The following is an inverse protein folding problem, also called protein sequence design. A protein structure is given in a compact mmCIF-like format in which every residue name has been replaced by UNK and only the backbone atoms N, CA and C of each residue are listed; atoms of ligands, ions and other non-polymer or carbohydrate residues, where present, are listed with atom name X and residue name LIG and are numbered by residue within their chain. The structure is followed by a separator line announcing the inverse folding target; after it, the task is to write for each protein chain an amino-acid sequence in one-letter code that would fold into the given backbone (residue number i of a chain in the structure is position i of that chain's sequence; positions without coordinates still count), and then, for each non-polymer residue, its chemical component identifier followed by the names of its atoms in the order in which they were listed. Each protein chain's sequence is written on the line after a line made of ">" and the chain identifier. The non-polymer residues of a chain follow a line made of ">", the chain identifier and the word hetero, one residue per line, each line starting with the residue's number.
data_IF_278215837097
#
_entry.id   IF_278215837097
#
_cell.length_a   1.000
_cell.length_b   1.000
_cell.length_c   1.000
_cell.angle_alpha   90.00
_cell.angle_beta   90.00
_cell.angle_gamma   90.00
#
_symmetry.space_group_name_H-M   'P 1'
#
loop_
_entity.id
_entity.type
_entity.pdbx_description
1 polymer ?
#
# COMPACT_ATOMS: atom_id res chain seq x y z
N UNK A 1 16.13 -10.77 10.02
CA UNK A 1 15.41 -9.82 9.34
C UNK A 1 15.39 -10.16 7.93
N UNK A 2 13.93 -10.58 7.44
CA UNK A 2 13.55 -11.11 6.31
C UNK A 2 14.64 -11.21 4.73
N UNK A 3 15.13 -12.14 4.17
CA UNK A 3 16.02 -11.97 3.40
C UNK A 3 15.48 -11.20 1.77
N UNK A 4 13.99 -11.48 1.77
CA UNK A 4 13.10 -10.82 0.47
C UNK A 4 12.32 -9.62 1.07
N UNK A 5 12.63 -9.11 1.14
CA UNK A 5 11.33 -7.99 0.82
C UNK A 5 9.62 -8.09 -0.34
N UNK A 6 8.58 -8.80 0.39
CA UNK A 6 7.32 -8.74 -0.75
C UNK A 6 7.30 -7.54 -2.06
N UNK A 7 7.23 -7.81 -3.18
CA UNK A 7 6.80 -7.02 -3.92
C UNK A 7 5.63 -7.24 -4.67
N UNK A 8 4.75 -6.03 -4.56
CA UNK A 8 3.74 -5.72 -4.87
C UNK A 8 3.69 -5.45 -6.12
N UNK A 9 2.81 -5.91 -6.95
CA UNK A 9 2.65 -5.27 -8.46
C UNK A 9 1.09 -4.69 -8.35
N UNK A 10 1.53 -3.13 -8.45
CA UNK A 10 0.15 -2.03 -8.89
C UNK A 10 -0.01 -1.56 -10.31
N UNK A 11 -0.70 -1.79 -10.71
CA UNK A 11 -0.70 -1.63 -12.19
C UNK A 11 -0.26 -2.45 -13.07
N UNK A 12 0.52 -1.19 -13.85
CA UNK A 12 2.15 -1.85 -14.53
C UNK A 12 3.58 -1.68 -13.88
N UNK A 13 3.65 -1.06 -12.46
CA UNK A 13 4.51 -0.83 -11.99
C UNK A 13 4.43 -2.02 -10.50
N UNK A 14 5.68 -1.57 -9.54
CA UNK A 14 6.30 -2.29 -8.27
C UNK A 14 6.21 -2.02 -7.53
N UNK A 15 5.90 -1.83 -6.32
CA UNK A 15 6.03 -1.50 -5.35
C UNK A 15 6.67 -2.24 -4.26
N UNK A 16 7.89 -2.17 -3.64
CA UNK A 16 8.31 -2.42 -2.11
C UNK A 16 8.71 -1.78 -1.02
N UNK A 17 8.96 -2.77 0.25
CA UNK A 17 8.81 -2.05 1.08
C UNK A 17 9.95 -3.19 1.62
N UNK A 18 11.34 -2.41 2.55
CA UNK A 18 12.22 -3.13 2.61
C UNK A 18 13.30 -2.53 3.36
N UNK A 19 14.00 -3.13 4.38
CA UNK A 19 15.51 -2.58 5.27
C UNK A 19 16.56 -1.92 4.40
N UNK A 20 16.99 -0.97 5.01
CA UNK A 20 18.22 -0.59 3.59
C UNK A 20 18.55 0.96 3.82
N UNK A 21 19.71 1.26 3.66
CA UNK A 21 20.35 2.37 2.97
C UNK A 21 19.38 3.17 1.78
N UNK A 22 19.03 4.49 2.17
CA UNK A 22 18.67 5.18 0.75
C UNK A 22 19.64 5.33 -0.34
N UNK A 23 20.95 5.83 0.18
CA UNK A 23 22.26 6.21 -0.66
C UNK A 23 22.62 4.90 -1.34
N UNK A 24 22.51 3.41 -0.51
CA UNK A 24 22.44 2.31 -1.64
C UNK A 24 21.87 1.93 -2.64
N UNK A 25 20.11 2.88 -3.14
CA UNK A 25 19.35 2.65 -3.88
C UNK A 25 19.90 2.62 -5.47
N UNK A 26 19.46 1.69 -6.02
CA UNK A 26 19.59 2.18 -7.86
C UNK A 26 18.98 2.44 -7.99
N UNK A 27 18.11 3.55 -7.65
CA UNK A 27 16.75 4.21 -8.22
C UNK A 27 17.26 5.37 -9.01
N UNK A 28 16.65 5.87 -9.99
CA UNK A 28 16.61 7.15 -10.77
C UNK A 28 16.86 8.31 -10.20
N UNK A 29 15.61 8.47 -8.89
CA UNK A 29 15.45 9.32 -8.18
C UNK A 29 15.48 8.84 -6.58
N UNK A 30 16.08 9.34 -5.60
CA UNK A 30 16.25 9.64 -3.95
C UNK A 30 15.12 10.44 -3.53
N UNK A 31 14.56 10.62 -2.73
CA UNK A 31 13.81 11.04 -1.72
C UNK A 31 14.58 11.45 -0.56
N UNK A 32 14.87 12.80 -0.15
CA UNK A 32 15.10 13.23 0.88
C UNK A 32 13.67 13.67 1.55
N UNK A 33 13.89 13.56 3.17
CA UNK A 33 13.22 14.52 4.06
C UNK A 33 13.70 15.65 4.58
N UNK A 34 13.50 16.85 4.33
CA UNK A 34 14.30 18.13 4.43
C UNK A 34 13.47 19.45 4.88
N UNK A 35 14.20 20.29 6.04
CA UNK A 35 13.84 21.41 6.43
C UNK A 35 13.66 22.25 4.73
N UNK A 36 12.70 23.87 5.40
CA UNK A 36 12.77 24.43 4.59
C UNK A 36 13.94 25.71 4.05
N UNK A 37 15.40 25.16 4.67
CA UNK A 37 16.71 25.47 4.06
C UNK A 37 17.90 24.81 3.64
N UNK A 38 17.14 23.54 3.45
CA UNK A 38 17.88 22.34 2.82
C UNK A 38 18.89 22.36 3.92
N UNK A 39 19.18 22.39 5.46
CA UNK A 39 20.16 21.94 5.63
C UNK A 39 20.99 20.56 6.18
N UNK A 40 20.23 19.90 5.62
CA UNK A 40 20.68 18.47 5.76
C UNK A 40 21.43 18.10 6.58
N UNK A 41 20.72 18.41 7.54
CA UNK A 41 21.83 18.63 9.26
C UNK A 41 21.70 17.06 10.04
N UNK A 42 21.13 16.44 9.62
CA UNK A 42 20.65 14.88 9.89
C UNK A 42 19.69 14.00 9.28
N UNK A 43 19.36 12.72 9.90
CA UNK A 43 18.16 11.99 9.60
C UNK A 43 18.72 11.17 8.48
N UNK A 44 17.92 11.07 7.11
CA UNK A 44 18.08 10.67 5.40
C UNK A 44 18.81 12.09 4.87
N UNK A 45 18.30 13.13 4.92
CA UNK A 45 19.45 14.09 4.29
C UNK A 45 20.77 14.47 4.70
N UNK A 46 21.10 14.21 5.52
CA UNK A 46 22.47 13.96 6.08
C UNK A 46 23.66 13.37 5.10
N UNK A 47 22.50 11.90 5.33
CA UNK A 47 23.07 10.13 4.31
C UNK A 47 23.59 11.05 3.10
N UNK A 48 22.15 11.03 2.29
CA UNK A 48 22.35 11.69 1.02
C UNK A 48 23.69 13.05 1.25
N UNK A 49 23.70 13.99 2.05
CA UNK A 49 24.66 14.64 1.53
C UNK A 49 26.24 14.32 1.53
N UNK A 50 26.29 13.20 2.32
CA UNK A 50 27.59 12.56 2.82
C UNK A 50 28.11 11.93 1.71
N UNK A 51 27.09 10.69 1.09
CA UNK A 51 27.15 10.14 -0.26
C UNK A 51 27.36 10.97 -1.37
N UNK A 52 26.40 11.98 -1.61
CA UNK A 52 26.48 12.26 -2.93
C UNK A 52 27.51 14.10 -3.07
N UNK A 53 27.77 13.88 -1.94
CA UNK A 53 29.30 15.07 -1.99
C UNK A 53 28.73 16.63 -1.98
N UNK A 54 29.58 17.15 -2.14
CA UNK A 54 29.50 19.17 -2.25
C UNK A 54 28.62 19.49 -3.21
N UNK A 55 28.44 18.91 -4.30
CA UNK A 55 27.81 19.16 -5.18
C UNK A 55 26.11 19.69 -5.09
N UNK A 56 25.65 18.49 -4.51
CA UNK A 56 24.27 19.03 -3.89
C UNK A 56 23.97 19.89 -2.80
N UNK A 57 24.99 19.91 -2.24
CA UNK A 57 24.77 21.37 -1.26
C UNK A 57 24.99 22.53 -1.73
N UNK A 58 25.83 22.46 -2.91
CA UNK A 58 25.67 23.64 -3.96
C UNK A 58 24.57 23.88 -4.72
N UNK A 59 23.81 22.61 -5.24
CA UNK A 59 22.60 22.79 -6.15
C UNK A 59 21.36 23.55 -4.75
N UNK A 60 21.53 22.95 -3.69
CA UNK A 60 20.30 23.23 -2.79
C UNK A 60 20.02 24.99 -2.50
N UNK A 61 21.50 25.69 -2.43
CA UNK A 61 21.79 26.67 -1.92
C UNK A 61 20.95 27.60 -2.85
N UNK A 62 20.02 27.18 -4.19
CA UNK A 62 20.27 28.08 -5.36
C UNK A 62 18.34 28.18 -5.09
N UNK A 63 18.05 27.52 -4.58
CA UNK A 63 16.92 27.70 -4.31
C UNK A 63 16.22 27.03 -2.73
N UNK A 64 16.85 27.59 -2.11
CA UNK A 64 15.90 27.78 -0.61
C UNK A 64 16.03 29.79 -0.51
N UNK A 65 14.85 29.96 0.64
CA UNK A 65 14.09 29.62 1.32
C UNK A 65 12.86 28.61 0.73
N UNK A 66 12.58 27.44 0.95
CA UNK A 66 11.40 26.51 0.14
C UNK A 66 9.97 26.80 1.39
N UNK A 67 8.71 26.28 0.89
CA UNK A 67 7.45 26.60 2.09
C UNK A 67 7.63 25.01 2.51
N UNK A 68 6.79 24.58 3.65
CA UNK A 68 6.54 23.47 3.95
C UNK A 68 5.72 22.50 2.58
N UNK A 69 5.64 21.26 2.05
CA UNK A 69 5.06 20.54 0.96
C UNK A 69 5.48 20.91 -0.59
N UNK A 70 6.73 21.39 -0.48
CA UNK A 70 7.56 21.75 -1.55
C UNK A 70 8.35 20.40 -1.57
N UNK A 71 8.59 20.16 -3.16
CA UNK A 71 9.74 19.81 -3.52
C UNK A 71 10.91 20.04 -4.65
N UNK A 72 11.87 20.01 -3.94
CA UNK A 72 13.01 20.66 -4.75
C UNK A 72 14.01 20.01 -5.38
N UNK A 73 14.21 19.98 -6.66
CA UNK A 73 15.14 18.60 -7.29
C UNK A 73 16.72 19.63 -7.40
N UNK A 74 17.61 18.24 -7.39
CA UNK A 74 18.89 18.61 -7.15
C UNK A 74 19.41 17.32 -7.79
N UNK A 75 20.77 17.97 -8.45
CA UNK A 75 21.71 16.16 -8.66
C UNK A 75 21.75 15.82 -7.78
N UNK A 76 22.08 13.91 -7.73
CA UNK A 76 22.37 13.62 -6.61
C UNK A 76 23.91 13.68 -6.57
N UNK A 77 24.80 13.99 -7.17
CA UNK A 77 26.15 14.38 -7.21
C UNK A 77 26.75 13.11 -7.18
N UNK A 78 27.33 12.76 -6.75
CA UNK A 78 28.54 11.38 -6.59
C UNK A 78 27.42 10.06 -6.56
N UNK A 79 26.26 10.16 -5.66
CA UNK A 79 25.52 9.07 -5.91
C UNK A 79 25.11 8.18 -7.42
N UNK A 80 24.71 7.00 -7.61
CA UNK A 80 24.26 6.62 -8.68
C UNK A 80 23.11 6.97 -9.43
N UNK A 81 22.20 7.43 -8.07
CA UNK A 81 21.03 8.18 -8.98
C UNK A 81 21.24 8.95 -9.93
N UNK A 82 19.97 9.57 -10.90
CA UNK A 82 20.23 11.27 -11.53
C UNK A 82 19.85 12.17 -10.49
N UNK A 83 18.88 12.15 -9.89
CA UNK A 83 18.34 13.44 -9.03
C UNK A 83 18.13 13.03 -7.39
N UNK A 84 18.10 13.76 -6.69
CA UNK A 84 17.51 14.06 -5.46
C UNK A 84 16.41 15.19 -5.31
N UNK A 85 15.17 14.73 -5.10
CA UNK A 85 14.00 15.16 -4.62
C UNK A 85 13.95 15.53 -3.15
N UNK A 86 13.96 16.49 -2.55
CA UNK A 86 13.80 17.02 -1.11
C UNK A 86 12.44 17.63 -0.45
N UNK A 87 11.88 16.71 -0.18
CA UNK A 87 10.89 16.84 -0.02
C UNK A 87 10.86 17.99 1.52
N UNK A 88 10.06 19.14 1.48
CA UNK A 88 10.68 20.02 2.56
C UNK A 88 8.97 19.47 3.61
N UNK A 89 9.66 18.90 4.98
CA UNK A 89 8.98 18.42 5.61
C UNK A 89 8.74 18.99 6.91
N UNK A 90 9.23 19.99 7.10
CA UNK A 90 10.06 21.11 8.47
C UNK A 90 9.58 22.55 8.13
N UNK A 91 9.15 23.54 8.52
CA UNK A 91 8.95 25.06 8.34
C UNK A 91 10.17 25.21 9.97
N UNK A 92 11.29 25.58 10.11
CA UNK A 92 12.28 26.09 11.08
C UNK A 92 11.45 27.56 11.61
N UNK A 93 11.27 28.11 10.66
CA UNK A 93 11.01 30.17 11.10
C UNK A 93 9.43 29.70 11.39
N UNK A 94 8.62 29.02 11.42
CA UNK A 94 7.42 28.75 11.97
C UNK A 94 7.09 27.56 12.42
N UNK A 95 8.16 26.81 12.73
CA UNK A 95 8.16 25.71 13.55
C UNK A 95 6.95 24.67 13.28
N UNK A 96 6.52 24.89 11.95
CA UNK A 96 5.57 23.77 11.37
C UNK A 96 6.39 22.52 10.89
N UNK A 97 5.30 21.70 11.35
CA UNK A 97 5.81 19.84 11.25
C UNK A 97 4.60 19.02 10.62
N UNK A 98 5.10 18.14 9.35
CA UNK A 98 4.02 17.48 8.48
C UNK A 98 3.15 16.94 9.00
N UNK A 99 1.83 17.01 8.64
CA UNK A 99 0.24 15.89 9.11
C UNK A 99 0.17 15.40 7.75
N UNK A 100 -0.77 14.45 7.59
CA UNK A 100 -1.10 13.65 6.67
C UNK A 100 -1.56 14.12 5.52
N UNK A 101 -1.81 15.58 5.48
CA UNK A 101 -1.93 16.13 4.44
C UNK A 101 -0.55 16.39 3.49
N UNK A 102 0.37 17.36 4.23
CA UNK A 102 1.46 17.27 3.62
C UNK A 102 2.40 16.48 3.02
N UNK A 103 2.45 15.18 4.26
CA UNK A 103 3.00 13.54 3.00
C UNK A 103 2.30 13.50 1.74
N UNK A 104 1.01 13.42 1.82
CA UNK A 104 0.30 13.04 0.59
C UNK A 104 0.67 14.21 -0.77
N UNK A 105 0.39 15.55 -0.10
CA UNK A 105 1.13 16.62 -1.23
C UNK A 105 2.79 15.98 -1.65
N UNK A 106 3.33 16.14 -0.47
CA UNK A 106 4.88 15.81 -1.29
C UNK A 106 5.24 14.43 -1.64
N UNK A 107 4.58 13.26 -1.58
CA UNK A 107 4.73 12.10 -2.22
C UNK A 107 3.67 12.33 -3.45
N UNK A 108 2.89 13.21 -3.95
CA UNK A 108 2.40 13.49 -5.18
C UNK A 108 3.43 14.27 -6.21
N UNK A 109 3.31 15.04 -5.55
CA UNK A 109 4.78 16.06 -6.05
C UNK A 109 5.95 15.42 -6.61
N UNK A 110 6.54 14.31 -5.94
CA UNK A 110 7.26 13.76 -6.04
C UNK A 110 7.42 12.87 -7.59
N UNK A 111 6.08 11.99 -7.32
CA UNK A 111 5.82 10.99 -8.72
C UNK A 111 5.39 12.33 -9.77
N UNK A 112 4.78 13.68 -9.44
CA UNK A 112 4.70 14.28 -10.86
C UNK A 112 6.11 14.88 -11.27
N UNK A 113 6.32 14.91 -10.51
CA UNK A 113 8.14 15.50 -11.34
C UNK A 113 9.20 14.12 -11.36
N UNK A 114 8.57 12.85 -10.98
CA UNK A 114 9.21 11.61 -11.31
C UNK A 114 8.78 11.30 -13.13
N UNK A 115 7.50 11.48 -13.17
CA UNK A 115 7.05 11.73 -14.58
C UNK A 115 7.06 13.06 -15.44
N UNK A 116 7.42 13.53 -15.30
CA UNK A 116 7.41 14.82 -16.08
C UNK A 116 9.39 14.93 -16.07
N UNK A 117 9.92 14.61 -15.40
CA UNK A 117 11.77 14.03 -15.53
C UNK A 117 11.62 12.46 -16.53
N UNK A 118 10.26 11.99 -17.09
CA UNK A 118 10.91 10.63 -17.22
C UNK A 118 11.52 9.64 -16.47
N UNK A 119 11.47 9.60 -15.52
CA UNK A 119 12.38 8.96 -14.44
C UNK A 119 11.17 7.75 -14.59
N UNK A 120 12.27 5.73 -14.54
CA UNK A 120 11.37 4.82 -14.54
C UNK A 120 10.96 4.47 -12.85
N UNK A 121 12.56 5.16 -12.02
CA UNK A 121 12.42 4.39 -10.74
C UNK A 121 12.82 5.11 -9.40
N UNK A 122 12.09 5.46 -8.50
CA UNK A 122 11.97 6.39 -7.16
C UNK A 122 12.18 5.49 -6.27
N UNK A 123 12.63 6.03 -5.32
CA UNK A 123 12.91 5.40 -3.88
C UNK A 123 12.73 6.50 -2.53
N UNK A 124 11.80 5.92 -1.78
CA UNK A 124 11.35 7.11 -0.35
C UNK A 124 11.97 6.43 0.73
N UNK A 125 12.03 7.44 1.54
CA UNK A 125 12.45 7.13 3.02
C UNK A 125 11.18 7.23 4.09
N UNK A 126 10.68 6.63 4.71
CA UNK A 126 9.80 7.02 6.16
C UNK A 126 9.28 8.29 6.36
N UNK A 127 9.13 8.90 5.12
CA UNK A 127 8.64 10.74 4.95
C UNK A 127 8.75 10.93 6.35
N UNK A 128 8.99 12.11 6.79
CA UNK A 128 8.55 12.67 8.08
C UNK A 128 8.58 12.03 9.58
N UNK A 129 9.07 10.63 9.62
CA UNK A 129 9.20 10.20 10.63
C UNK A 129 10.39 10.55 11.70
N UNK A 130 11.94 10.73 11.24
CA UNK A 130 13.08 11.21 11.71
C UNK A 130 12.65 12.55 12.65
N UNK A 131 13.58 13.33 12.48
CA UNK A 131 13.52 14.90 13.00
C UNK A 131 12.42 15.73 13.26
N UNK A 132 11.09 15.28 12.02
CA UNK A 132 10.16 15.70 12.18
C UNK A 132 9.28 15.28 13.14
N UNK A 133 9.19 14.21 13.46
CA UNK A 133 8.46 13.62 14.67
C UNK A 133 7.13 12.76 14.18
N UNK A 134 6.40 12.91 12.45
CA UNK A 134 5.69 12.54 12.38
C UNK A 134 5.52 11.03 12.83
N UNK A 135 4.20 10.27 13.44
CA UNK A 135 4.40 9.06 13.57
C UNK A 135 4.55 7.88 12.44
N UNK A 136 5.23 6.73 13.06
CA UNK A 136 5.78 5.90 11.95
C UNK A 136 4.20 4.98 11.45
N UNK A 137 3.47 5.17 12.19
CA UNK A 137 1.85 4.46 11.35
C UNK A 137 1.61 5.42 10.52
N UNK A 138 1.57 6.18 10.81
CA UNK A 138 1.04 7.40 10.28
C UNK A 138 1.25 7.78 8.94
N UNK A 139 2.86 7.59 8.88
CA UNK A 139 3.81 8.00 7.71
C UNK A 139 2.88 6.72 6.82
N UNK A 140 3.21 5.73 7.01
CA UNK A 140 2.89 4.63 6.30
C UNK A 140 1.67 4.30 6.01
N UNK A 141 0.45 5.43 6.63
CA UNK A 141 -1.06 5.29 6.76
C UNK A 141 -1.12 6.16 5.41
N UNK A 142 -0.44 7.51 5.23
CA UNK A 142 -0.40 8.72 4.37
C UNK A 142 0.60 8.39 2.91
N UNK A 143 1.71 7.72 3.38
CA UNK A 143 2.50 7.36 2.26
C UNK A 143 2.01 6.39 1.37
N UNK A 144 1.82 4.90 1.85
CA UNK A 144 1.72 4.34 0.85
C UNK A 144 0.16 4.09 0.26
N UNK A 145 -1.05 4.31 0.68
CA UNK A 145 -2.06 4.50 -0.34
C UNK A 145 -1.51 5.59 -1.66
N UNK A 146 -1.23 6.78 -1.40
CA UNK A 146 -1.13 7.83 -2.29
C UNK A 146 -0.40 6.84 -3.44
N UNK A 147 1.02 6.37 -2.79
CA UNK A 147 1.73 5.63 -3.91
C UNK A 147 0.66 4.79 -4.74
N UNK A 148 0.43 3.61 -4.19
CA UNK A 148 -0.33 2.67 -4.73
C UNK A 148 -1.51 3.44 -5.65
N UNK A 149 -2.07 4.37 -4.95
CA UNK A 149 -3.12 4.87 -5.70
C UNK A 149 -3.19 5.82 -7.26
N UNK A 150 -1.37 6.08 -6.77
CA UNK A 150 -0.99 6.72 -8.33
C UNK A 150 -0.12 5.66 -9.15
N UNK A 151 0.12 4.68 -8.61
CA UNK A 151 0.83 3.85 -9.66
C UNK A 151 -0.34 2.88 -10.39
N UNK A 152 -1.93 2.73 -9.74
CA UNK A 152 -2.91 2.07 -10.15
C UNK A 152 -3.59 2.76 -11.30
N UNK A 153 -2.94 4.45 -11.30
CA UNK A 153 -3.48 5.29 -12.93
C UNK A 153 -2.39 5.68 -14.13
N UNK A 154 -1.87 4.19 -14.21
CA UNK A 154 -0.78 3.30 -15.46
C UNK A 154 -0.07 4.70 -15.71
N UNK A 155 1.08 5.08 -14.34
CA UNK A 155 1.89 5.61 -15.06
C UNK A 155 3.29 5.30 -15.47
N UNK A 156 4.35 5.98 -15.92
CA UNK A 156 5.16 5.77 -16.95
C UNK A 156 6.11 4.93 -15.90
N UNK A 157 6.28 5.58 -14.42
CA UNK A 157 7.23 5.14 -13.51
C UNK A 157 7.20 3.42 -13.35
N UNK A 158 8.39 2.25 -13.26
CA UNK A 158 8.27 1.20 -13.17
C UNK A 158 8.40 0.58 -11.86
N UNK A 159 8.85 1.42 -11.06
CA UNK A 159 9.61 0.54 -9.49
C UNK A 159 9.65 2.26 -8.83
N UNK A 160 8.76 2.03 -7.42
CA UNK A 160 8.88 2.38 -6.24
C UNK A 160 9.55 1.81 -5.06
N UNK A 161 10.14 1.90 -4.27
CA UNK A 161 10.91 1.34 -3.20
C UNK A 161 10.32 2.47 -2.12
N UNK A 162 10.00 1.80 -1.20
CA UNK A 162 10.41 2.48 0.49
C UNK A 162 11.51 1.21 1.16
N UNK A 163 12.40 2.14 1.30
CA UNK A 163 13.59 1.81 2.23
C UNK A 163 13.88 2.47 3.67
N UNK A 164 13.63 1.24 4.80
CA UNK A 164 13.74 1.72 5.79
C UNK A 164 15.02 1.64 6.80
N UNK A 165 15.75 2.92 7.09
CA UNK A 165 17.11 3.07 8.14
C UNK A 165 16.50 2.73 9.39
N UNK A 166 17.51 1.87 10.43
CA UNK A 166 17.61 2.29 11.33
C UNK A 166 18.68 3.26 11.63
N UNK A 167 18.24 4.49 12.08
CA UNK A 167 18.98 5.45 12.47
C UNK A 167 19.07 6.02 14.30
N UNK A 168 20.49 6.69 14.55
CA UNK A 168 20.14 7.30 15.66
C UNK A 168 18.62 7.79 16.19
N UNK A 169 18.39 7.36 17.34
CA UNK A 169 16.90 8.13 18.03
C UNK A 169 15.52 7.11 16.96
N UNK A 170 15.90 6.55 16.50
CA UNK A 170 14.40 5.88 15.79
C UNK A 170 14.81 4.42 16.59
N UNK A 171 13.86 4.10 17.31
CA UNK A 171 13.99 2.74 18.08
C UNK A 171 13.52 1.20 16.93
N UNK A 172 14.33 0.39 16.79
CA UNK A 172 13.92 -0.93 15.51
C UNK A 172 12.35 -1.33 15.88
N UNK A 173 11.89 -1.34 17.15
CA UNK A 173 10.04 -1.26 17.36
C UNK A 173 9.25 -0.31 16.08
N UNK A 174 9.99 1.10 15.90
CA UNK A 174 8.89 1.90 15.24
C UNK A 174 9.34 1.39 13.87
N UNK A 175 10.15 1.04 13.51
CA UNK A 175 10.46 0.81 11.93
C UNK A 175 9.79 -0.85 11.50
N UNK A 176 9.33 -1.37 12.37
CA UNK A 176 8.69 -2.46 12.51
C UNK A 176 7.50 -2.03 12.33
N UNK A 177 6.60 -1.77 12.86
CA UNK A 177 5.37 -0.72 12.91
C UNK A 177 4.77 -0.29 11.44
N UNK A 178 5.90 0.51 11.18
CA UNK A 178 6.00 1.04 9.96
C UNK A 178 6.28 -0.06 8.69
N UNK A 179 7.15 -0.98 8.55
CA UNK A 179 7.41 -1.86 8.00
C UNK A 179 5.95 -2.74 7.51
N UNK A 180 5.46 -3.05 8.76
CA UNK A 180 4.17 -4.21 8.88
C UNK A 180 3.00 -3.59 8.27
N UNK A 181 2.46 -1.99 8.48
CA UNK A 181 1.85 -1.24 8.29
C UNK A 181 1.62 -1.36 6.39
N UNK A 182 3.17 -0.60 5.93
CA UNK A 182 3.18 -0.66 4.86
C UNK A 182 2.79 -1.74 3.82
N UNK A 183 3.85 -2.80 4.09
CA UNK A 183 3.37 -3.75 3.92
C UNK A 183 1.89 -4.72 3.46
N UNK A 184 1.53 -4.62 4.96
CA UNK A 184 -0.38 -4.84 4.91
C UNK A 184 -0.87 -3.85 3.92
N UNK A 185 -1.01 -2.82 3.66
CA UNK A 185 -1.37 -1.71 3.16
C UNK A 185 -1.46 -1.97 1.24
N UNK A 186 0.19 -2.04 1.06
CA UNK A 186 0.56 -2.33 -0.29
C UNK A 186 0.19 -4.14 -0.72
N UNK A 187 -0.05 -4.62 -0.20
CA UNK A 187 -0.95 -6.02 -0.24
C UNK A 187 -2.55 -5.81 -0.52
N UNK A 188 -3.43 -5.08 0.12
CA UNK A 188 -4.34 -4.61 -0.11
C UNK A 188 -4.68 -3.87 -1.10
N UNK A 189 -4.27 -3.07 -1.46
CA UNK A 189 -3.99 -2.29 -2.74
C UNK A 189 -3.83 -3.02 -4.20
N UNK A 190 -2.86 -4.15 -3.85
CA UNK A 190 -2.19 -4.90 -5.21
C UNK A 190 -3.65 -6.01 -5.08
N UNK A 191 -4.13 -6.46 -4.07
CA UNK A 191 -5.47 -7.37 -4.23
C UNK A 191 -6.31 -6.67 -4.67
N UNK A 192 -6.55 -5.59 -4.34
CA UNK A 192 -7.95 -5.09 -4.85
C UNK A 192 -7.58 -4.54 -6.43
N UNK A 193 -5.94 -4.53 -6.86
CA UNK A 193 -6.07 -4.24 -8.54
C UNK A 193 -6.32 -5.71 -9.33
N UNK A 194 -5.76 -6.52 -8.78
CA UNK A 194 -5.94 -8.08 -9.04
C UNK A 194 -7.80 -8.56 -9.31
N UNK A 195 -8.12 -7.88 -8.68
CA UNK A 195 -9.88 -8.39 -7.93
C UNK A 195 -10.50 -7.48 -9.58
N UNK A 196 -10.30 -6.25 -9.59
CA UNK A 196 -10.76 -5.46 -10.64
C UNK A 196 -10.40 -5.99 -12.23
N UNK A 197 -9.23 -6.40 -11.82
CA UNK A 197 -8.47 -7.28 -13.47
C UNK A 197 -9.54 -8.39 -13.78
N UNK A 198 -9.16 -9.39 -12.62
CA UNK A 198 -9.80 -10.66 -13.08
C UNK A 198 -11.75 -10.33 -13.47
N UNK A 199 -12.48 -9.56 -12.42
CA UNK A 199 -13.62 -8.85 -12.69
C UNK A 199 -13.99 -8.22 -14.28
N UNK A 200 -13.05 -7.52 -14.62
CA UNK A 200 -12.96 -7.02 -16.15
C UNK A 200 -13.30 -8.19 -16.94
N UNK A 201 -11.70 -8.93 -16.50
CA UNK A 201 -11.78 -10.20 -17.97
C UNK A 201 -13.72 -11.28 -17.52
N UNK A 202 -13.64 -11.23 -16.34
CA UNK A 202 -15.30 -12.03 -16.03
C UNK A 202 -16.54 -10.87 -16.77
N UNK A 203 -16.90 -10.06 -16.99
CA UNK A 203 -17.20 -8.86 -17.17
C UNK A 203 -17.17 -9.56 -18.89
N UNK A 204 -16.19 -9.08 -19.68
CA UNK A 204 -15.85 -9.56 -20.83
C UNK A 204 -16.62 -11.15 -21.59
N UNK A 205 -16.19 -11.78 -20.79
CA UNK A 205 -16.35 -13.96 -20.74
C UNK A 205 -18.75 -13.50 -20.63
N UNK A 206 -18.69 -13.13 -19.97
CA UNK A 206 -20.27 -12.87 -19.37
C UNK A 206 -21.12 -12.11 -20.81
N UNK A 207 -20.81 -11.95 -21.59
CA UNK A 207 -21.39 -11.13 -22.50
C UNK A 207 -22.96 -11.21 -23.20
N UNK A 208 -23.56 -10.88 -24.24
CA UNK A 208 -24.82 -10.79 -24.21
C UNK A 208 -25.93 -12.29 -24.38
N UNK A 209 -25.40 -13.37 -24.02
CA UNK A 209 -26.05 -14.70 -23.72
C UNK A 209 -26.21 -14.74 -22.02
N UNK A 210 -26.24 -13.18 -21.17
CA UNK A 210 -26.55 -13.91 -19.67
C UNK A 210 -27.58 -13.15 -19.29
N UNK A 211 -28.04 -13.99 -18.59
CA UNK A 211 -29.78 -13.35 -17.74
C UNK A 211 -29.52 -11.96 -17.56
N UNK A 212 -30.41 -10.78 -17.77
CA UNK A 212 -30.66 -9.57 -17.58
C UNK A 212 -30.35 -9.30 -15.94
N UNK A 213 -30.48 -10.41 -14.97
CA UNK A 213 -30.40 -9.76 -13.54
C UNK A 213 -29.42 -10.27 -13.24
N UNK A 214 -28.24 -11.10 -13.93
CA UNK A 214 -27.06 -11.30 -13.24
C UNK A 214 -26.11 -10.16 -13.66
N UNK A 215 -26.58 -9.09 -15.57
CA UNK A 215 -26.00 -8.56 -15.91
C UNK A 215 -25.82 -7.16 -14.65
N UNK A 216 -27.37 -7.15 -14.40
CA UNK A 216 -27.47 -5.47 -13.21
C UNK A 216 -26.61 -5.90 -12.47
N UNK A 217 -26.72 -7.57 -11.48
CA UNK A 217 -26.25 -7.57 -10.40
C UNK A 217 -24.71 -7.04 -10.51
N UNK A 218 -23.92 -8.11 -11.85
CA UNK A 218 -22.98 -7.63 -11.65
C UNK A 218 -22.37 -6.05 -12.05
N UNK A 219 -23.14 -5.72 -12.75
CA UNK A 219 -22.82 -3.95 -12.80
C UNK A 219 -22.90 -3.15 -11.32
N UNK A 220 -24.13 -3.55 -11.12
CA UNK A 220 -24.31 -2.81 -9.72
C UNK A 220 -23.10 -3.35 -8.70
N UNK A 221 -22.44 -4.41 -8.15
CA UNK A 221 -21.16 -5.23 -7.63
C UNK A 221 -20.32 -4.08 -8.27
N UNK A 222 -19.80 -4.06 -9.51
CA UNK A 222 -18.62 -3.56 -10.00
C UNK A 222 -18.71 -1.74 -9.76
N UNK A 223 -19.88 -1.14 -9.73
CA UNK A 223 -20.30 -0.18 -9.34
C UNK A 223 -19.41 -0.06 -7.88
N UNK A 224 -20.07 -0.94 -6.79
CA UNK A 224 -20.11 -0.71 -5.28
C UNK A 224 -18.12 -0.79 -5.26
N UNK A 225 -18.08 -1.98 -5.57
CA UNK A 225 -16.48 -2.41 -5.80
C UNK A 225 -15.37 -0.90 -6.36
N UNK A 226 -16.21 -0.48 -7.21
CA UNK A 226 -15.18 0.46 -7.71
C UNK A 226 -15.33 1.63 -7.08
N UNK A 227 -16.43 1.83 -6.21
CA UNK A 227 -16.80 3.02 -5.06
C UNK A 227 -15.85 2.69 -3.76
N UNK A 228 -15.83 1.46 -3.28
CA UNK A 228 -15.44 1.06 -2.43
C UNK A 228 -13.90 1.37 -2.33
N UNK A 229 -13.48 0.85 -3.46
CA UNK A 229 -12.00 1.09 -4.04
C UNK A 229 -11.74 2.38 -4.10
N UNK A 230 -12.44 3.41 -4.47
CA UNK A 230 -11.80 4.32 -4.53
C UNK A 230 -12.66 5.27 -3.28
N UNK A 231 -13.39 4.71 -2.17
CA UNK A 231 -13.11 5.12 -0.53
C UNK A 231 -11.86 4.99 0.25
N UNK A 232 -11.31 3.25 -0.38
CA UNK A 232 -9.88 2.82 0.02
C UNK A 232 -8.76 3.79 -0.43
N UNK A 233 -9.19 4.88 -1.62
CA UNK A 233 -8.39 5.45 -2.06
C UNK A 233 -8.68 7.32 -1.52
N UNK A 234 -9.72 7.69 -0.89
CA UNK A 234 -10.31 8.48 -0.41
C UNK A 234 -9.49 9.04 0.96
N UNK A 235 -9.05 10.55 0.96
CA UNK A 235 -8.35 10.68 1.89
C UNK A 235 -8.98 10.57 3.22
N UNK A 236 -9.00 9.44 4.07
CA UNK A 236 -9.71 9.49 5.79
C UNK A 236 -9.28 10.54 6.85
N UNK A 237 -10.24 11.34 7.30
CA UNK A 237 -10.26 12.17 8.15
C UNK A 237 -9.47 11.56 9.61
N UNK A 238 -9.23 10.35 10.09
CA UNK A 238 -8.24 9.97 10.96
C UNK A 238 -8.24 8.21 11.11
N UNK A 239 -7.12 8.14 11.77
CA UNK A 239 -6.41 6.97 12.02
C UNK A 239 -7.34 5.70 12.24
N UNK A 240 -8.55 6.17 13.57
CA UNK A 240 -9.49 4.98 13.52
C UNK A 240 -10.48 4.57 12.61
N UNK A 241 -10.50 5.48 11.72
CA UNK A 241 -11.45 5.67 10.71
C UNK A 241 -10.42 4.48 9.38
N UNK A 242 -8.85 4.46 9.45
CA UNK A 242 -8.57 4.22 8.09
C UNK A 242 -8.87 2.34 8.33
N UNK A 243 -8.28 2.15 9.38
CA UNK A 243 -8.32 0.65 9.63
C UNK A 243 -10.26 0.01 9.42
N UNK A 244 -10.77 0.55 9.73
CA UNK A 244 -11.79 0.03 9.89
C UNK A 244 -12.63 -0.23 8.69
N UNK A 245 -12.43 1.04 7.87
CA UNK A 245 -12.89 1.29 6.52
C UNK A 245 -12.29 0.48 5.45
N UNK A 246 -11.32 0.66 5.27
CA UNK A 246 -10.40 -0.04 4.70
C UNK A 246 -10.24 -1.90 4.54
N UNK A 247 -10.01 -2.47 5.82
CA UNK A 247 -10.30 -3.67 6.00
C UNK A 247 -11.65 -3.87 6.07
N UNK A 248 -12.83 -3.03 6.26
CA UNK A 248 -14.24 -3.47 6.34
C UNK A 248 -14.42 -3.51 4.43
N UNK A 249 -13.73 -2.61 3.98
CA UNK A 249 -14.20 -2.42 2.30
C UNK A 249 -13.57 -3.75 1.59
N UNK A 250 -12.27 -3.80 1.81
CA UNK A 250 -11.72 -5.21 1.06
C UNK A 250 -12.39 -6.02 1.16
N UNK A 251 -12.66 -6.54 2.48
CA UNK A 251 -13.54 -7.58 2.94
C UNK A 251 -14.91 -7.69 2.01
N UNK A 252 -15.37 -6.59 2.66
CA UNK A 252 -16.63 -6.62 1.51
C UNK A 252 -16.57 -6.73 -0.02
N UNK A 253 -15.65 -5.88 -0.57
CA UNK A 253 -15.79 -6.18 -2.21
C UNK A 253 -15.19 -7.98 -2.35
N UNK A 254 -14.15 -8.15 -1.15
CA UNK A 254 -13.99 -10.14 -1.22
C UNK A 254 -15.39 -11.01 -1.02
N UNK A 255 -16.19 -10.30 -0.06
CA UNK A 255 -17.44 -10.96 0.42
C UNK A 255 -18.64 -11.42 -1.16
N UNK A 256 -18.83 -9.83 -1.57
CA UNK A 256 -19.41 -9.59 -2.90
C UNK A 256 -18.93 -10.21 -3.93
N UNK A 257 -17.91 -10.87 -3.86
CA UNK A 257 -17.50 -11.25 -5.29
C UNK A 257 -17.62 -13.09 -5.33
N UNK A 258 -17.54 -13.16 -3.56
CA UNK A 258 -18.07 -14.89 -3.37
C UNK A 258 -19.22 -15.16 -3.65
N UNK A 259 -20.36 -13.92 -3.50
CA UNK A 259 -21.54 -14.27 -3.48
C UNK A 259 -22.05 -14.49 -4.63
N UNK A 260 -21.61 -13.29 -5.24
CA UNK A 260 -21.83 -13.21 -6.95
C UNK A 260 -21.18 -14.44 -7.70
N UNK A 261 -20.59 -15.32 -7.60
CA UNK A 261 -19.94 -16.32 -8.41
C UNK A 261 -20.95 -17.45 -7.24
N UNK A 262 -20.99 -17.58 -5.95
CA UNK A 262 -22.29 -18.16 -5.53
C UNK A 262 -23.68 -18.58 -6.17
N UNK A 263 -24.17 -17.11 -6.70
CA UNK A 263 -25.33 -16.65 -6.63
C UNK A 263 -25.71 -16.80 -8.58
N UNK A 264 -24.53 -16.60 -9.29
CA UNK A 264 -24.20 -16.71 -11.14
C UNK A 264 -24.79 -18.06 -11.29
N UNK A 265 -25.83 -18.87 -10.85
CA UNK A 265 -26.13 -20.28 -10.98
C UNK A 265 -25.17 -21.43 -10.24
N UNK A 266 -24.21 -20.99 -9.54
CA UNK A 266 -24.08 -22.31 -8.43
C UNK A 266 -22.83 -23.12 -9.15
N UNK A 267 -21.76 -22.47 -8.56
CA UNK A 267 -20.59 -23.37 -8.33
C UNK A 267 -20.81 -25.23 -8.77
N UNK A 268 -20.33 -25.72 -10.03
CA UNK A 268 -21.06 -26.92 -10.45
C UNK A 268 -22.02 -27.09 -11.30
N UNK A 269 -22.69 -26.17 -11.52
CA UNK A 269 -23.75 -26.02 -12.93
C UNK A 269 -23.30 -25.07 -14.21
N UNK A 270 -22.45 -25.16 -14.44
CA UNK A 270 -21.87 -24.70 -15.39
C UNK A 270 -21.92 -25.53 -16.66
N UNK A 271 -22.54 -25.01 -17.51
CA UNK A 271 -22.45 -25.87 -18.78
C UNK A 271 -21.15 -25.74 -19.39
N UNK A 272 -20.25 -25.04 -19.70
CA UNK A 272 -19.04 -24.31 -19.99
C UNK A 272 -17.99 -24.22 -18.92
N UNK A 273 -17.31 -26.04 -19.06
CA UNK A 273 -16.04 -26.16 -18.02
C UNK A 273 -15.02 -24.66 -18.11
N UNK A 274 -14.62 -24.25 -18.98
CA UNK A 274 -13.71 -22.98 -18.99
C UNK A 274 -14.57 -22.27 -18.61
N UNK A 275 -15.46 -21.72 -18.47
CA UNK A 275 -16.14 -20.85 -17.63
C UNK A 275 -16.49 -20.91 -15.65
N UNK A 276 -16.44 -22.48 -15.76
CA UNK A 276 -16.59 -22.65 -14.02
C UNK A 276 -15.18 -22.38 -13.97
N UNK A 277 -13.98 -23.18 -14.56
CA UNK A 277 -12.65 -22.80 -13.93
C UNK A 277 -12.40 -21.40 -13.47
N UNK A 278 -13.01 -20.57 -14.71
CA UNK A 278 -12.38 -19.61 -14.26
C UNK A 278 -13.38 -18.42 -13.09
N UNK A 279 -14.32 -18.87 -13.13
CA UNK A 279 -15.51 -18.25 -11.74
C UNK A 279 -15.04 -19.08 -10.45
N UNK A 280 -14.32 -20.63 -10.39
CA UNK A 280 -13.95 -21.04 -9.46
C UNK A 280 -12.21 -20.23 -8.68
N UNK A 281 -11.95 -20.28 -9.85
CA UNK A 281 -10.22 -19.55 -9.61
C UNK A 281 -10.83 -17.77 -9.10
N UNK A 282 -11.70 -16.95 -9.65
CA UNK A 282 -11.81 -15.56 -9.26
C UNK A 282 -12.30 -16.11 -7.95
N UNK A 283 -13.08 -16.79 -7.71
CA UNK A 283 -13.64 -17.06 -5.96
C UNK A 283 -12.95 -17.56 -5.23
N UNK A 284 -11.59 -18.01 -5.39
CA UNK A 284 -10.32 -17.88 -4.53
C UNK A 284 -9.64 -17.05 -4.25
N UNK A 285 -9.13 -16.42 -5.61
CA UNK A 285 -8.76 -15.11 -5.08
C UNK A 285 -9.79 -14.19 -4.63
N UNK A 286 -11.16 -14.01 -4.37
CA UNK A 286 -12.18 -13.07 -3.44
C UNK A 286 -11.70 -13.72 -2.00
N UNK A 287 -11.70 -15.37 -1.86
CA UNK A 287 -11.41 -15.85 -0.59
C UNK A 287 -10.22 -15.57 0.03
N UNK A 288 -9.20 -15.61 -1.19
CA UNK A 288 -7.58 -14.86 -0.61
C UNK A 288 -7.75 -13.72 0.09
N UNK A 289 -8.90 -12.67 -0.60
CA UNK A 289 -8.31 -11.30 -0.16
C UNK A 289 -9.27 -11.26 1.20
N UNK A 290 -10.00 -12.04 1.29
CA UNK A 290 -10.46 -12.35 2.79
C UNK A 290 -10.16 -12.59 4.42
N UNK A 291 -9.19 -13.53 3.75
CA UNK A 291 -8.42 -14.11 4.74
C UNK A 291 -7.43 -13.24 5.11
N UNK A 292 -6.53 -12.37 3.97
CA UNK A 292 -5.40 -11.60 4.18
C UNK A 292 -6.22 -10.58 5.35
N UNK A 293 -7.46 -9.95 4.58
CA UNK A 293 -7.87 -8.83 5.72
C UNK A 293 -7.93 -9.24 7.18
N UNK A 294 -8.89 -10.70 7.16
CA UNK A 294 -8.95 -11.34 8.48
C UNK A 294 -7.53 -11.39 9.64
N UNK A 295 -6.50 -12.10 8.84
CA UNK A 295 -4.61 -11.73 9.53
C UNK A 295 -4.59 -10.51 9.89
N UNK A 296 -5.24 -9.97 8.78
CA UNK A 296 -4.34 -8.34 9.27
C UNK A 296 -5.08 -7.85 10.50
N UNK A 297 -6.23 -7.75 10.38
CA UNK A 297 -7.25 -7.95 11.64
C UNK A 297 -6.79 -8.45 13.06
N UNK A 298 -6.60 -9.49 13.24
CA UNK A 298 -5.84 -10.32 14.09
C UNK A 298 -4.79 -10.05 14.76
N UNK A 299 -3.79 -9.49 13.62
CA UNK A 299 -2.16 -8.86 13.54
C UNK A 299 -2.42 -8.02 14.76
N UNK A 300 -3.08 -7.32 14.15
CA UNK A 300 -3.46 -6.02 15.22
C UNK A 300 -4.37 -6.06 16.41
N UNK A 301 -5.50 -6.65 16.66
CA UNK A 301 -5.36 -6.97 18.18
C UNK A 301 -4.35 -8.08 18.82
N UNK A 302 -3.85 -8.83 17.93
CA UNK A 302 -2.71 -9.31 18.97
C UNK A 302 -1.39 -8.22 18.99
N UNK A 303 -1.06 -7.95 18.66
CA UNK A 303 -0.11 -6.24 18.93
C UNK A 303 -1.32 -5.30 20.20
N UNK A 304 -2.06 -5.15 19.97
CA UNK A 304 -2.86 -4.68 20.88
C UNK A 304 -2.62 -4.94 22.30
N UNK A 305 -3.30 -6.44 22.07
CA UNK A 305 -3.03 -7.66 23.43
C UNK A 305 -1.56 -8.06 23.73
N UNK A 306 -0.52 -7.74 23.02
CA UNK A 306 0.86 -7.24 23.52
C UNK A 306 1.08 -6.19 24.64
N UNK A 307 0.39 -5.27 24.37
CA UNK A 307 0.42 -4.04 24.90
C UNK A 307 0.01 -4.32 26.61
N UNK A 308 -0.84 -5.22 26.80
CA UNK A 308 -1.34 -5.62 28.15
C UNK A 308 -0.41 -6.86 28.94
N UNK A 309 0.92 -7.16 29.01
CA UNK A 309 1.54 -8.27 29.56
C UNK A 309 2.00 -7.82 30.64
N UNK A 310 1.45 -8.74 31.45
CA UNK A 310 1.74 -8.74 32.93
C UNK A 310 0.46 -7.60 33.53
N UNK A 311 -0.82 -6.98 32.90
CA UNK A 311 -1.44 -6.40 33.67
C UNK A 311 -3.18 -7.33 33.67
N UNK A 312 -3.06 -7.60 32.89
CA UNK A 312 -3.97 -8.57 32.42
C UNK A 312 -5.30 -7.99 30.95
N UNK A 313 -5.30 -8.88 30.19
CA UNK A 313 -6.11 -8.77 29.16
C UNK A 313 -7.45 -8.40 29.48
N UNK A 314 -8.14 -7.31 28.27
CA UNK A 314 -9.60 -7.09 28.83
C UNK A 314 -10.16 -8.14 27.79
N UNK A 315 -11.16 -8.54 28.52
CA UNK A 315 -12.45 -9.63 27.94
C UNK A 315 -13.18 -9.19 26.33
N UNK A 316 -13.14 -7.75 26.34
CA UNK A 316 -13.41 -7.64 24.97
C UNK A 316 -12.51 -7.13 23.90
N UNK A 317 -11.14 -7.23 24.06
CA UNK A 317 -9.98 -7.95 23.42
C UNK A 317 -10.15 -9.22 23.14
N UNK A 318 -10.00 -10.19 23.89
CA UNK A 318 -9.93 -11.87 24.39
C UNK A 318 -11.47 -12.10 22.98
N UNK A 319 -12.80 -11.68 22.92
CA UNK A 319 -13.67 -11.40 22.77
C UNK A 319 -13.35 -11.39 21.01
N UNK A 320 -12.87 -10.27 20.64
CA UNK A 320 -12.46 -9.90 19.27
C UNK A 320 -11.62 -10.61 18.49
N UNK A 321 -10.49 -10.77 19.32
CA UNK A 321 -9.60 -12.10 18.86
C UNK A 321 -10.26 -13.64 17.92
N UNK A 322 -11.09 -14.10 18.89
CA UNK A 322 -11.79 -15.21 18.92
C UNK A 322 -12.81 -15.48 18.26
N UNK A 323 -13.58 -13.81 17.56
CA UNK A 323 -14.24 -13.74 16.35
C UNK A 323 -13.32 -13.65 15.27
N UNK A 324 -12.40 -12.90 15.38
CA UNK A 324 -11.44 -12.31 13.78
C UNK A 324 -11.38 -14.34 13.86
N UNK A 325 -10.43 -15.18 14.97
CA UNK A 325 -10.33 -16.58 15.03
C UNK A 325 -11.14 -17.17 13.85
N UNK A 326 -12.50 -17.05 14.35
CA UNK A 326 -13.49 -18.00 13.84
C UNK A 326 -13.86 -17.66 12.17
N UNK A 327 -13.47 -16.79 12.30
CA UNK A 327 -14.10 -16.39 10.23
C UNK A 327 -12.81 -16.28 9.19
N UNK A 328 -11.52 -16.74 10.16
CA UNK A 328 -10.42 -17.17 9.48
C UNK A 328 -10.80 -18.49 8.63
N UNK A 329 -10.85 -19.55 10.16
CA UNK A 329 -11.39 -20.69 9.90
C UNK A 329 -11.98 -20.88 8.90
N UNK A 330 -13.46 -20.52 8.61
CA UNK A 330 -14.43 -20.39 7.84
C UNK A 330 -14.51 -20.12 6.68
N UNK A 331 -13.43 -19.02 6.05
CA UNK A 331 -12.84 -18.06 4.89
C UNK A 331 -11.85 -19.51 4.25
N UNK A 332 -10.77 -19.91 5.58
CA UNK A 332 -9.85 -21.43 5.21
C UNK A 332 -10.60 -22.47 4.45
N UNK A 333 -12.08 -22.80 5.08
CA UNK A 333 -12.42 -24.01 4.54
C UNK A 333 -13.22 -23.95 3.43
N UNK A 334 -13.59 -22.98 3.27
CA UNK A 334 -14.20 -22.40 1.95
C UNK A 334 -13.26 -22.37 0.98
N UNK A 335 -11.85 -22.13 0.95
CA UNK A 335 -10.28 -21.92 0.39
C UNK A 335 -10.38 -22.98 -0.23
N UNK A 336 -10.36 -24.12 1.02
CA UNK A 336 -10.15 -25.16 0.78
C UNK A 336 -11.29 -25.89 -0.35
N UNK A 337 -12.21 -25.95 -0.55
CA UNK A 337 -13.21 -26.52 -0.79
C UNK A 337 -13.27 -26.20 -2.43
N UNK A 338 -13.35 -24.73 -2.23
CA UNK A 338 -13.31 -24.29 -3.28
C UNK A 338 -11.98 -24.64 -4.67
N UNK A 339 -10.97 -25.00 -3.90
CA UNK A 339 -9.62 -25.69 -4.54
C UNK A 339 -9.95 -27.00 -5.53
N UNK A 340 -10.16 -27.33 -4.10
CA UNK A 340 -10.82 -29.18 -4.59
C UNK A 340 -11.59 -28.98 -5.65
N UNK A 341 -12.58 -28.55 -5.92
CA UNK A 341 -13.33 -28.40 -7.21
C UNK A 341 -12.97 -27.61 -8.18
N UNK A 342 -11.81 -26.67 -8.25
CA UNK A 342 -10.53 -25.93 -9.35
C UNK A 342 -10.11 -27.87 -9.95
N UNK A 343 -9.54 -28.16 -8.84
CA UNK A 343 -8.38 -29.55 -9.15
C UNK A 343 -10.06 -30.82 -9.89
N UNK A 344 -10.66 -30.97 -9.36
CA UNK A 344 -11.58 -31.88 -10.34
C UNK A 344 -11.85 -31.71 -11.57
N UNK A 345 -11.94 -30.94 -12.00
CA UNK A 345 -12.61 -30.31 -12.99
C UNK A 345 -11.22 -30.87 -14.44
N UNK A 346 -11.60 -31.84 -15.28
CA UNK A 346 -10.61 -32.33 -16.67
C UNK A 346 -10.01 -31.14 -16.93
N UNK A 347 -8.91 -31.37 -17.14
CA UNK A 347 -7.47 -30.33 -18.15
C UNK A 347 -8.19 -30.28 -19.73
N UNK A 348 -8.66 -29.42 -20.14
CA UNK A 348 -9.61 -29.00 -21.45
C UNK A 348 -8.29 -28.66 -22.28
#
# INVERSE_FOLDING_TARGET
>A
MPRNSPVYRIGSSTFSVSYGLLEDSNAEVLVSSDDNYLTMGGGVSRSLLRAGGSDVLKHSRKMIPLSIGDVAVTTAGKLPAKYIFHAVTIDLDRRVYPDHRCIRDLVNRALDLAEFLRVRTISFPALGTGVAGFPFYDAAAALVPTICDRLAQNMSLQEVNLLLTAREGVRENDLTVFYERAASLASVAAQGQRLAASMGRLQDIVGDTTPSDLKSNLSDLLSEIRDELATIARSPRSVEEIDRQQESHVASTGRHVVELIDGADGLGKWKDLNVERKALQTRLEGLSTLLNVHYGSLNKLEIEKARYAGVGIPVILENQIEEVNAEIRRVEELTRETRRKVESLPEG
#
